data_IF_058820175806
#
_entry.id   IF_058820175806
#
_cell.length_a   1.000
_cell.length_b   1.000
_cell.length_c   1.000
_cell.angle_alpha   90.00
_cell.angle_beta   90.00
_cell.angle_gamma   90.00
#
_symmetry.space_group_name_H-M   'P 1'
#
loop_
_entity.id
_entity.type
_entity.pdbx_description
1 polymer ?
#
# COMPACT_ATOMS: atom_id res chain seq x y z
N UNK A 1 -5.10 7.08 -20.36
CA UNK A 1 -6.64 7.82 -21.46
C UNK A 1 -6.37 7.92 -22.11
N UNK A 2 -5.57 9.26 -22.93
CA UNK A 2 -5.35 9.01 -24.49
C UNK A 2 -4.37 7.87 -25.21
N UNK A 3 -3.57 7.20 -24.52
CA UNK A 3 -3.15 6.10 -25.18
C UNK A 3 -3.84 4.80 -25.57
N UNK A 4 -5.25 4.61 -24.53
CA UNK A 4 -6.51 3.88 -25.21
C UNK A 4 -7.30 4.21 -26.02
N UNK A 5 -7.89 5.59 -26.13
CA UNK A 5 -8.38 6.06 -27.25
C UNK A 5 -7.53 5.68 -28.10
N UNK A 6 -6.36 6.34 -28.68
CA UNK A 6 -5.17 6.51 -29.57
C UNK A 6 -5.51 5.05 -30.53
N UNK A 7 -5.10 4.18 -28.98
CA UNK A 7 -4.85 2.64 -29.99
C UNK A 7 -5.88 1.72 -30.48
N UNK A 8 -7.07 2.27 -29.53
CA UNK A 8 -8.24 1.61 -29.97
C UNK A 8 -9.12 2.73 -31.31
N UNK A 9 -8.72 3.19 -31.51
CA UNK A 9 -9.09 4.10 -32.81
C UNK A 9 -8.29 3.35 -34.08
N UNK A 10 -6.61 3.39 -33.79
CA UNK A 10 -5.96 2.63 -35.19
C UNK A 10 -6.61 1.02 -35.03
N UNK A 11 -6.74 0.31 -34.09
CA UNK A 11 -6.97 -1.25 -34.24
C UNK A 11 -8.68 -1.20 -34.90
N UNK A 12 -9.08 -0.64 -34.25
CA UNK A 12 -10.27 -0.14 -35.15
C UNK A 12 -10.39 -0.20 -36.67
N UNK A 13 -9.58 0.84 -37.13
CA UNK A 13 -9.30 1.31 -38.57
C UNK A 13 -8.75 0.02 -38.97
N UNK A 14 -7.34 -0.72 -38.55
CA UNK A 14 -6.77 -1.57 -38.92
C UNK A 14 -7.46 -3.18 -39.27
N UNK A 15 -8.57 -3.69 -38.31
CA UNK A 15 -9.64 -4.37 -38.12
C UNK A 15 -10.91 -4.08 -38.78
N UNK A 16 -11.60 -3.06 -39.35
CA UNK A 16 -12.38 -3.39 -39.98
C UNK A 16 -12.61 -3.91 -41.16
N UNK A 17 -11.44 -4.27 -41.94
CA UNK A 17 -12.16 -5.31 -42.78
C UNK A 17 -12.55 -4.84 -43.84
N UNK A 18 -12.77 -5.97 -44.61
CA UNK A 18 -13.88 -5.34 -46.01
C UNK A 18 -15.32 -5.83 -46.27
N UNK A 19 -15.79 -4.64 -46.23
CA UNK A 19 -17.80 -5.22 -46.35
C UNK A 19 -17.99 -5.84 -47.32
N UNK A 20 -18.39 -7.06 -46.98
CA UNK A 20 -19.41 -8.27 -47.43
C UNK A 20 -21.33 -7.96 -47.61
N UNK A 21 -21.40 -8.00 -48.90
CA UNK A 21 -22.97 -7.68 -49.12
C UNK A 21 -23.51 -8.63 -48.87
N UNK A 22 -22.76 -10.24 -48.77
CA UNK A 22 -23.82 -11.22 -48.93
C UNK A 22 -24.32 -11.81 -47.60
N UNK A 23 -23.19 -11.18 -46.56
CA UNK A 23 -23.36 -11.53 -45.07
C UNK A 23 -23.66 -10.49 -44.32
N UNK A 24 -23.88 -8.81 -44.92
CA UNK A 24 -24.26 -7.31 -44.21
C UNK A 24 -23.58 -7.26 -43.43
N UNK A 25 -22.34 -7.62 -43.15
CA UNK A 25 -20.86 -7.17 -42.42
C UNK A 25 -19.89 -6.87 -42.81
N UNK A 26 -18.61 -6.46 -41.95
CA UNK A 26 -17.30 -6.55 -42.05
C UNK A 26 -16.67 -7.88 -41.87
N UNK A 27 -15.80 -8.32 -42.84
CA UNK A 27 -15.61 -9.64 -43.02
C UNK A 27 -13.84 -8.97 -42.64
N UNK A 28 -13.23 -9.95 -42.09
CA UNK A 28 -11.71 -10.16 -41.30
C UNK A 28 -11.16 -10.84 -43.36
N UNK A 29 -9.94 -10.80 -42.97
CA UNK A 29 -8.85 -11.51 -44.11
C UNK A 29 -9.24 -12.82 -43.89
N UNK A 30 -9.59 -13.81 -43.23
CA UNK A 30 -10.35 -14.85 -42.77
C UNK A 30 -11.27 -15.29 -43.78
N UNK A 31 -12.47 -14.18 -43.60
CA UNK A 31 -13.60 -14.55 -44.48
C UNK A 31 -14.62 -14.88 -42.98
N UNK A 32 -14.28 -14.37 -42.09
CA UNK A 32 -14.88 -14.41 -40.66
C UNK A 32 -15.28 -13.11 -40.11
N UNK A 33 -16.59 -12.95 -39.80
CA UNK A 33 -17.46 -11.83 -38.94
C UNK A 33 -16.21 -10.78 -38.55
N UNK A 34 -15.91 -9.93 -38.60
CA UNK A 34 -14.76 -8.92 -37.16
C UNK A 34 -15.30 -9.10 -35.80
N UNK A 35 -14.89 -9.06 -35.28
CA UNK A 35 -14.93 -8.91 -33.48
C UNK A 35 -14.98 -6.68 -33.70
N UNK A 36 -14.42 -6.59 -34.15
CA UNK A 36 -14.18 -5.27 -33.57
C UNK A 36 -15.14 -3.91 -34.61
N UNK A 37 -16.34 -4.44 -34.05
CA UNK A 37 -17.72 -4.02 -34.72
C UNK A 37 -17.29 -2.16 -34.44
N UNK A 38 -17.25 -1.48 -33.13
CA UNK A 38 -17.29 -0.14 -32.55
C UNK A 38 -16.14 0.00 -32.30
N UNK A 39 -15.90 1.60 -31.99
CA UNK A 39 -14.66 2.07 -31.50
C UNK A 39 -14.44 1.57 -29.43
N UNK A 40 -15.69 1.08 -29.07
CA UNK A 40 -15.42 0.80 -27.61
C UNK A 40 -15.01 -0.61 -27.83
N UNK A 41 -15.95 -1.64 -28.31
CA UNK A 41 -15.39 -3.12 -28.46
C UNK A 41 -13.79 -3.28 -28.87
N UNK A 42 -12.97 -2.13 -29.45
CA UNK A 42 -11.67 -1.71 -29.46
C UNK A 42 -10.94 -1.50 -28.53
N UNK A 43 -11.60 -0.75 -27.66
CA UNK A 43 -11.11 -0.39 -26.93
C UNK A 43 -11.33 -1.50 -25.12
N UNK A 44 -11.97 -2.31 -25.37
CA UNK A 44 -11.97 -3.55 -24.29
C UNK A 44 -10.78 -4.29 -24.65
N UNK A 45 -10.46 -5.03 -26.07
CA UNK A 45 -9.78 -5.40 -26.25
C UNK A 45 -7.84 -5.11 -25.81
N UNK A 46 -8.04 -3.39 -25.86
CA UNK A 46 -6.89 -2.31 -25.79
C UNK A 46 -6.70 -2.15 -24.13
N UNK A 47 -7.73 -2.39 -23.76
CA UNK A 47 -8.04 -2.43 -21.89
C UNK A 47 -7.31 -3.66 -21.50
N UNK A 48 -7.92 -4.35 -21.81
CA UNK A 48 -7.19 -6.07 -21.49
C UNK A 48 -6.22 -6.04 -21.76
N UNK A 49 -5.44 -5.86 -23.17
CA UNK A 49 -4.23 -6.13 -23.44
C UNK A 49 -3.19 -4.94 -22.26
N UNK A 50 -3.67 -3.95 -22.20
CA UNK A 50 -2.84 -3.06 -21.51
C UNK A 50 -2.73 -3.66 -20.04
N UNK A 51 -3.44 -4.07 -19.47
CA UNK A 51 -3.38 -4.58 -18.55
C UNK A 51 -3.12 -6.43 -18.09
N UNK A 52 -2.65 -6.45 -19.07
CA UNK A 52 -1.88 -8.19 -19.64
C UNK A 52 -2.66 -9.12 -19.08
N UNK A 53 -3.92 -9.10 -19.03
CA UNK A 53 -5.08 -9.89 -18.68
C UNK A 53 -5.39 -11.01 -19.48
N UNK A 54 -5.45 -10.45 -21.15
CA UNK A 54 -5.48 -10.97 -22.47
C UNK A 54 -6.31 -12.49 -22.60
N UNK A 55 -7.66 -11.62 -22.10
CA UNK A 55 -8.80 -12.81 -21.73
C UNK A 55 -8.61 -13.91 -23.18
N UNK A 56 -8.29 -13.09 -24.54
CA UNK A 56 -8.20 -13.57 -25.75
C UNK A 56 -9.79 -13.92 -26.80
N UNK A 57 -10.71 -13.71 -26.42
CA UNK A 57 -11.91 -13.48 -26.81
C UNK A 57 -12.52 -12.51 -28.18
N UNK A 58 -11.48 -10.74 -27.63
CA UNK A 58 -11.25 -10.13 -29.48
C UNK A 58 -10.01 -10.06 -29.34
N UNK A 59 -9.44 -11.08 -30.28
CA UNK A 59 -8.38 -10.65 -31.04
C UNK A 59 -7.63 -10.28 -32.26
N UNK A 60 -7.54 -9.17 -33.15
CA UNK A 60 -6.85 -8.76 -34.20
C UNK A 60 -6.44 -10.23 -35.55
N UNK A 61 -6.79 -10.05 -36.05
CA UNK A 61 -6.92 -11.24 -37.55
C UNK A 61 -5.94 -10.63 -38.30
N UNK A 62 -5.84 -9.32 -38.73
CA UNK A 62 -5.13 -8.96 -39.49
C UNK A 62 -3.62 -8.83 -39.33
N UNK A 63 -3.01 -8.45 -40.15
CA UNK A 63 -1.51 -8.71 -40.03
C UNK A 63 -1.54 -6.69 -40.04
N UNK A 64 -1.57 -5.83 -39.77
CA UNK A 64 -1.23 -4.78 -39.33
C UNK A 64 -2.03 -4.77 -37.52
N UNK A 65 -3.55 -4.85 -37.23
CA UNK A 65 -3.87 -5.06 -36.00
C UNK A 65 -2.55 -6.37 -35.13
N UNK A 66 -2.06 -7.35 -35.36
CA UNK A 66 -1.07 -7.95 -35.01
C UNK A 66 0.31 -7.06 -34.87
N UNK A 67 0.83 -6.30 -35.76
CA UNK A 67 1.75 -5.32 -36.10
C UNK A 67 1.44 -4.39 -34.77
N UNK A 68 0.50 -3.55 -34.65
CA UNK A 68 -0.18 -2.63 -33.87
C UNK A 68 -0.39 -3.65 -32.07
N UNK A 69 -0.19 -4.30 -31.98
CA UNK A 69 -0.59 -5.08 -30.51
C UNK A 69 0.71 -5.43 -29.63
N UNK A 70 1.69 -5.39 -30.73
CA UNK A 70 3.28 -5.51 -30.16
C UNK A 70 3.41 -4.42 -29.05
N UNK A 71 3.41 -3.27 -29.90
CA UNK A 71 4.28 -1.69 -28.86
C UNK A 71 3.09 -1.68 -27.96
N UNK A 72 1.39 -1.60 -27.86
CA UNK A 72 0.29 -1.73 -27.06
C UNK A 72 1.02 -2.21 -25.80
N UNK A 73 1.24 -3.37 -25.72
CA UNK A 73 2.21 -4.23 -24.96
C UNK A 73 3.06 -4.03 -23.98
N UNK A 74 4.01 -3.48 -24.90
CA UNK A 74 4.66 -2.99 -24.49
C UNK A 74 4.89 -1.53 -24.09
N UNK A 75 4.02 -0.60 -24.14
CA UNK A 75 3.34 0.29 -23.24
C UNK A 75 2.51 0.02 -22.46
N UNK A 76 1.89 -1.08 -22.07
CA UNK A 76 1.04 -1.12 -21.14
C UNK A 76 1.92 -1.66 -19.86
N UNK A 77 2.81 -2.41 -20.08
CA UNK A 77 3.93 -2.58 -19.42
C UNK A 77 4.71 -1.42 -18.30
N UNK A 78 5.07 -0.39 -19.40
CA UNK A 78 5.42 0.71 -18.42
C UNK A 78 4.71 1.62 -18.26
N UNK A 79 3.38 1.62 -18.45
CA UNK A 79 2.29 2.26 -17.54
C UNK A 79 2.31 1.54 -16.75
N UNK A 80 2.13 0.34 -16.30
CA UNK A 80 2.13 -0.04 -14.63
C UNK A 80 3.56 -0.11 -13.88
N UNK A 81 4.54 -0.38 -14.78
CA UNK A 81 5.58 0.47 -14.22
C UNK A 81 5.97 1.93 -13.55
N UNK A 82 6.04 2.95 -14.33
CA UNK A 82 5.96 4.39 -13.49
C UNK A 82 5.18 4.52 -12.10
N UNK A 83 4.38 4.05 -12.07
CA UNK A 83 3.66 4.01 -10.64
C UNK A 83 4.02 3.23 -9.76
N UNK A 84 4.02 2.05 -9.84
CA UNK A 84 4.72 0.74 -9.05
C UNK A 84 6.13 1.43 -8.68
N UNK A 85 7.17 2.22 -9.50
CA UNK A 85 8.36 2.37 -9.05
C UNK A 85 8.22 3.72 -8.38
N UNK A 86 7.07 4.74 -8.40
CA UNK A 86 6.78 5.43 -7.63
C UNK A 86 6.55 5.64 -6.08
N UNK A 87 5.51 4.25 -5.91
CA UNK A 87 5.09 3.43 -4.73
C UNK A 87 6.29 2.77 -4.06
N UNK A 88 7.30 2.43 -5.04
CA UNK A 88 8.47 1.34 -4.22
C UNK A 88 9.83 2.39 -3.46
N UNK A 89 9.58 3.88 -4.32
CA UNK A 89 10.96 4.64 -3.32
C UNK A 89 10.54 5.33 -2.57
N UNK A 90 9.21 4.84 -2.34
CA UNK A 90 8.10 5.42 -0.70
C UNK A 90 8.25 4.45 -0.03
N UNK A 91 8.23 3.45 -0.09
CA UNK A 91 8.29 2.66 0.54
C UNK A 91 9.66 1.81 0.78
N UNK A 92 10.94 2.42 -0.25
CA UNK A 92 12.11 2.12 0.36
C UNK A 92 12.82 3.38 1.22
N UNK A 93 12.26 4.51 0.91
CA UNK A 93 12.75 5.66 2.24
C UNK A 93 12.36 5.34 3.32
N UNK A 94 10.86 4.96 3.60
CA UNK A 94 10.28 4.63 4.97
C UNK A 94 11.25 3.32 5.53
N UNK A 95 11.51 2.38 4.85
CA UNK A 95 12.61 1.28 5.20
C UNK A 95 13.60 1.85 5.56
N UNK A 96 14.33 2.66 4.72
CA UNK A 96 15.59 2.93 5.46
C UNK A 96 15.40 4.14 6.47
N UNK A 97 14.60 4.86 6.48
CA UNK A 97 14.22 5.33 7.51
C UNK A 97 14.23 4.82 8.87
N UNK A 98 13.41 3.64 9.04
CA UNK A 98 13.39 3.07 9.90
C UNK A 98 14.39 1.78 10.15
N UNK A 99 15.11 1.01 9.26
CA UNK A 99 16.71 0.63 9.64
C UNK A 99 17.56 1.80 10.19
N UNK A 100 17.57 2.94 9.38
CA UNK A 100 18.63 3.87 9.86
C UNK A 100 18.74 4.46 11.46
N UNK A 101 17.25 4.90 12.00
CA UNK A 101 17.18 5.04 13.03
C UNK A 101 17.33 3.50 13.98
N UNK A 102 17.82 2.52 13.63
CA UNK A 102 18.00 1.37 15.07
C UNK A 102 19.37 1.45 14.47
N UNK A 103 20.51 1.59 13.54
CA UNK A 103 21.80 1.29 13.37
C UNK A 103 22.15 2.80 14.09
N UNK A 104 21.88 3.40 13.64
CA UNK A 104 22.40 4.99 14.49
C UNK A 104 21.88 5.11 15.84
N UNK A 105 20.77 4.27 16.43
CA UNK A 105 20.77 3.91 17.59
C UNK A 105 21.73 3.54 18.41
N UNK A 106 22.50 2.19 17.81
CA UNK A 106 23.24 1.32 18.15
C UNK A 106 24.20 1.71 18.44
N UNK A 107 24.95 2.67 17.29
CA UNK A 107 25.99 3.36 17.13
C UNK A 107 26.38 3.88 18.18
N UNK A 108 25.18 4.82 18.67
CA UNK A 108 25.71 5.82 19.79
C UNK A 108 25.46 5.03 20.97
N UNK A 109 24.39 4.76 20.79
CA UNK A 109 24.86 3.51 22.35
C UNK A 109 26.09 2.95 22.64
N UNK A 110 26.96 2.09 21.49
CA UNK A 110 28.01 1.86 21.71
C UNK A 110 29.17 2.29 21.84
N UNK A 111 29.22 4.12 21.16
CA UNK A 111 29.81 4.96 21.61
C UNK A 111 30.16 6.22 22.71
N UNK A 112 28.61 5.39 23.47
CA UNK A 112 28.55 6.48 24.43
C UNK A 112 28.69 4.93 25.64
N UNK A 113 28.94 3.82 25.42
CA UNK A 113 29.64 2.75 26.28
C UNK A 113 30.80 3.11 26.04
N UNK A 114 31.99 3.28 24.50
CA UNK A 114 32.84 2.99 25.03
C UNK A 114 33.48 4.22 25.81
N UNK A 115 32.66 5.55 25.53
CA UNK A 115 33.09 6.90 26.12
C UNK A 115 33.18 6.43 28.22
N UNK A 116 32.22 5.73 28.33
CA UNK A 116 32.69 5.61 29.56
C UNK A 116 33.68 4.44 30.61
N UNK A 117 33.56 3.85 29.34
CA UNK A 117 34.91 3.11 29.60
C UNK A 117 36.39 3.43 29.08
N UNK A 118 36.43 4.44 28.59
CA UNK A 118 37.33 5.42 29.01
C UNK A 118 37.77 5.94 30.21
N UNK A 119 37.02 6.51 30.29
CA UNK A 119 37.00 7.42 31.30
C UNK A 119 37.37 6.67 32.83
N UNK A 120 37.66 5.35 32.87
CA UNK A 120 37.51 4.80 34.02
C UNK A 120 39.35 4.51 33.75
N UNK A 121 40.00 5.06 35.06
CA UNK A 121 41.47 4.49 34.92
C UNK A 121 41.70 3.30 35.55
N UNK A 122 42.19 2.08 34.36
CA UNK A 122 43.10 0.58 34.23
C UNK A 122 42.37 0.07 35.10
N UNK A 123 41.06 -1.32 35.09
CA UNK A 123 41.63 -2.41 35.53
C UNK A 123 41.04 -3.32 34.28
N UNK A 124 42.74 -3.73 33.83
CA UNK A 124 42.78 -5.20 33.59
C UNK A 124 41.66 -5.88 31.92
N UNK A 125 42.57 -5.86 31.03
CA UNK A 125 41.96 -6.73 29.73
C UNK A 125 41.84 -8.02 30.53
N UNK A 126 40.43 -8.39 30.47
CA UNK A 126 39.50 -9.87 30.40
C UNK A 126 39.23 -9.38 28.85
N UNK A 127 39.27 -10.34 28.59
CA UNK A 127 38.42 -10.60 27.20
C UNK A 127 36.91 -11.02 26.85
N UNK A 128 36.29 -9.63 26.85
CA UNK A 128 35.15 -9.69 26.97
C UNK A 128 33.95 -10.75 25.77
N UNK A 129 34.15 -11.94 26.17
CA UNK A 129 33.17 -12.86 25.79
C UNK A 129 32.52 -11.75 25.03
N UNK A 130 32.41 -11.76 23.43
CA UNK A 130 31.41 -11.23 22.80
C UNK A 130 29.82 -11.86 22.99
N UNK A 131 28.79 -10.53 23.70
CA UNK A 131 27.95 -10.75 24.05
C UNK A 131 27.12 -10.60 22.60
N UNK A 132 26.87 -11.35 21.57
CA UNK A 132 26.76 -10.98 20.79
C UNK A 132 25.33 -11.21 20.99
N UNK A 133 24.51 -10.16 20.54
CA UNK A 133 22.73 -10.20 20.37
C UNK A 133 22.46 -10.98 19.44
N UNK A 134 23.04 -12.36 18.75
CA UNK A 134 21.95 -13.01 18.33
C UNK A 134 21.03 -13.53 18.76
N UNK A 135 19.65 -13.74 18.33
CA UNK A 135 18.27 -14.10 19.21
C UNK A 135 18.39 -15.61 19.27
N UNK A 136 19.85 -16.30 20.09
CA UNK A 136 19.84 -17.53 20.35
C UNK A 136 19.27 -17.38 22.09
N UNK A 137 18.71 -18.26 22.88
CA UNK A 137 18.46 -18.21 24.37
C UNK A 137 20.01 -18.94 24.75
N UNK A 138 20.20 -18.40 25.70
CA UNK A 138 21.71 -18.67 26.14
C UNK A 138 21.50 -20.24 26.29
N UNK A 139 21.74 -21.56 25.89
CA UNK A 139 21.38 -22.61 26.54
C UNK A 139 22.55 -22.66 27.46
N UNK A 140 22.62 -23.30 29.00
CA UNK A 140 23.57 -23.43 29.74
C UNK A 140 23.84 -24.94 29.30
N UNK A 141 25.57 -25.41 29.77
CA UNK A 141 26.43 -26.64 29.54
C UNK A 141 25.07 -27.88 29.42
N UNK A 142 24.37 -28.15 30.00
CA UNK A 142 23.10 -28.59 30.12
C UNK A 142 21.96 -29.15 29.61
N UNK A 143 22.24 -28.35 28.69
CA UNK A 143 20.91 -28.58 27.77
C UNK A 143 19.43 -27.89 27.79
N UNK A 144 19.40 -27.13 29.37
CA UNK A 144 18.01 -26.05 29.80
C UNK A 144 18.14 -24.84 29.27
N UNK A 145 16.88 -23.95 29.00
CA UNK A 145 16.45 -23.02 28.61
C UNK A 145 16.54 -22.59 30.32
N UNK A 146 17.57 -21.53 30.73
CA UNK A 146 17.79 -20.92 31.78
C UNK A 146 16.25 -20.05 32.12
N UNK A 147 15.36 -20.62 33.14
CA UNK A 147 14.14 -20.31 33.42
C UNK A 147 13.90 -18.45 33.95
N UNK A 148 14.95 -17.84 34.27
CA UNK A 148 14.67 -16.17 34.29
C UNK A 148 14.49 -15.84 32.73
N UNK A 149 14.90 -16.37 31.62
CA UNK A 149 14.61 -15.65 30.62
C UNK A 149 13.26 -15.92 30.14
N UNK A 150 12.62 -17.12 30.31
CA UNK A 150 11.48 -16.74 29.90
C UNK A 150 10.36 -16.33 31.25
N UNK A 151 10.88 -16.34 32.17
CA UNK A 151 9.81 -15.17 33.50
C UNK A 151 10.11 -14.03 32.79
N UNK A 152 11.01 -13.40 32.34
CA UNK A 152 11.56 -11.66 31.66
C UNK A 152 10.87 -11.41 30.49
N UNK A 153 10.35 -12.94 29.47
CA UNK A 153 9.77 -12.52 28.44
C UNK A 153 8.76 -12.13 28.93
N UNK A 154 8.00 -13.08 29.80
CA UNK A 154 6.53 -13.25 30.24
C UNK A 154 5.98 -11.83 30.54
N UNK A 155 6.78 -11.47 31.77
CA UNK A 155 6.86 -10.31 32.80
C UNK A 155 6.67 -8.96 31.25
N UNK A 156 7.59 -8.85 30.40
CA UNK A 156 7.49 -7.90 29.12
C UNK A 156 6.32 -8.23 28.18
N UNK A 157 5.74 -9.10 28.32
CA UNK A 157 4.52 -9.42 27.73
C UNK A 157 2.97 -9.17 28.19
N UNK A 158 3.33 -9.54 29.51
CA UNK A 158 2.36 -8.78 30.35
C UNK A 158 2.29 -7.44 30.67
N UNK A 159 3.09 -6.92 30.41
CA UNK A 159 3.70 -4.96 31.22
C UNK A 159 3.11 -4.74 29.29
N UNK A 160 3.38 -5.15 28.39
CA UNK A 160 2.67 -4.63 27.17
C UNK A 160 0.93 -4.62 27.15
N UNK A 161 0.42 -5.89 27.22
CA UNK A 161 -0.50 -5.56 27.65
C UNK A 161 -1.37 -5.25 28.60
N UNK A 162 -0.78 -4.86 29.78
CA UNK A 162 -1.35 -3.43 30.92
C UNK A 162 -1.23 -2.39 30.07
N UNK A 163 0.00 -2.02 29.16
CA UNK A 163 0.09 -0.86 28.59
C UNK A 163 -1.14 -0.47 27.52
N UNK A 164 -1.17 -1.28 26.84
CA UNK A 164 -2.30 -1.53 25.90
C UNK A 164 -3.78 -1.29 25.85
N UNK A 165 -3.94 -2.11 27.43
CA UNK A 165 -5.08 -2.11 28.55
C UNK A 165 -5.49 -0.68 28.89
N UNK A 166 -4.23 0.27 29.19
CA UNK A 166 -4.47 1.76 29.75
C UNK A 166 -4.14 2.48 28.94
N UNK A 167 -3.78 2.73 27.61
CA UNK A 167 -4.11 3.18 26.29
C UNK A 167 -5.69 3.18 25.57
N UNK A 168 -6.05 2.10 25.75
CA UNK A 168 -7.61 1.89 24.97
C UNK A 168 -8.39 2.69 26.31
N UNK A 169 -8.07 2.37 27.64
CA UNK A 169 -9.38 2.83 28.68
C UNK A 169 -9.39 4.58 28.53
N UNK A 170 -8.39 5.25 28.05
CA UNK A 170 -7.77 6.75 28.03
C UNK A 170 -8.40 7.18 26.55
N UNK A 171 -8.37 6.10 25.74
CA UNK A 171 -9.48 6.63 24.53
C UNK A 171 -10.64 6.61 24.24
N UNK A 172 -11.46 5.80 24.96
CA UNK A 172 -12.54 5.33 25.31
C UNK A 172 -13.17 6.70 26.48
N UNK A 173 -11.89 7.01 27.26
CA UNK A 173 -12.75 8.14 27.88
C UNK A 173 -13.12 10.03 27.22
N UNK A 174 -11.83 9.86 26.32
CA UNK A 174 -11.76 11.14 25.61
C UNK A 174 -13.07 10.89 24.66
N UNK A 175 -13.59 9.79 23.87
CA UNK A 175 -14.35 9.62 22.92
C UNK A 175 -15.79 10.27 23.68
N UNK A 176 -16.20 9.46 24.60
CA UNK A 176 -17.27 9.69 25.54
C UNK A 176 -17.36 11.29 26.38
N UNK A 177 -16.05 11.81 26.14
CA UNK A 177 -15.71 13.66 26.66
C UNK A 177 -16.40 14.30 25.32
N UNK A 178 -15.91 13.70 24.27
CA UNK A 178 -15.95 14.44 23.07
C UNK A 178 -17.50 14.80 22.61
N UNK A 179 -18.26 13.35 22.75
CA UNK A 179 -19.37 12.96 22.58
C UNK A 179 -20.55 13.74 23.36
N UNK A 180 -20.30 13.94 24.81
CA UNK A 180 -20.75 14.75 25.53
C UNK A 180 -21.27 16.35 25.47
N UNK A 181 -19.20 16.85 24.95
CA UNK A 181 -19.49 18.35 24.41
C UNK A 181 -20.15 18.47 23.00
N UNK A 182 -20.45 17.84 22.18
CA UNK A 182 -20.96 17.50 21.35
C UNK A 182 -22.62 17.67 21.74
N UNK A 183 -23.05 16.85 22.27
CA UNK A 183 -24.76 16.81 22.73
C UNK A 183 -24.71 18.29 23.74
N UNK A 184 -24.20 18.83 24.65
CA UNK A 184 -24.28 20.03 24.76
C UNK A 184 -24.22 21.44 23.73
N UNK A 185 -23.39 21.15 22.76
CA UNK A 185 -23.34 22.17 21.54
C UNK A 185 -24.78 22.16 21.22
N UNK A 186 -25.17 20.80 20.85
CA UNK A 186 -26.42 20.60 20.09
C UNK A 186 -27.60 20.77 20.91
N UNK A 187 -28.03 20.87 22.03
CA UNK A 187 -28.47 21.50 22.93
C UNK A 187 -29.03 23.08 23.04
N UNK A 188 -27.33 23.50 23.03
CA UNK A 188 -27.48 25.03 22.98
C UNK A 188 -27.92 25.48 21.73
N UNK A 189 -27.48 25.10 20.63
CA UNK A 189 -27.74 25.40 19.14
C UNK A 189 -29.54 25.39 18.89
N UNK A 190 -29.70 23.98 19.57
CA UNK A 190 -31.64 23.75 19.47
C UNK A 190 -32.19 24.75 20.23
N UNK A 191 -31.64 25.43 21.66
CA UNK A 191 -32.27 26.43 22.57
C UNK A 191 -32.43 27.69 21.74
N UNK A 192 -31.36 27.74 20.94
CA UNK A 192 -30.85 29.60 20.30
C UNK A 192 -32.29 29.56 19.25
N UNK A 193 -32.24 28.10 18.11
CA UNK A 193 -33.49 28.26 17.71
C UNK A 193 -34.63 27.87 17.91
N UNK A 194 -35.17 27.88 18.64
CA UNK A 194 -36.42 27.63 19.85
C UNK A 194 -36.91 29.34 19.62
N UNK A 195 -35.59 29.78 20.60
CA UNK A 195 -35.94 31.39 21.31
C UNK A 195 -36.17 32.21 20.14
N UNK A 196 -35.18 31.91 19.02
CA UNK A 196 -35.35 33.00 17.64
C UNK A 196 -36.49 32.40 16.84
N UNK A 197 -37.36 31.02 16.83
CA UNK A 197 -38.73 30.53 16.57
C UNK A 197 -39.96 31.42 16.77
N UNK A 198 -39.78 31.52 18.13
CA UNK A 198 -41.07 32.08 19.02
C UNK A 198 -40.84 34.07 18.61
N UNK A 199 -41.38 34.52 18.06
CA UNK A 199 -41.33 35.96 17.20
C UNK A 199 -42.08 35.96 18.53
N UNK A 200 -41.83 37.56 19.36
CA UNK A 200 -42.89 38.23 19.85
C UNK A 200 -44.27 38.69 19.14
N UNK A 201 -44.74 38.09 19.35
CA UNK A 201 -46.42 38.13 19.02
C UNK A 201 -46.30 39.44 20.30
N UNK A 202 -46.08 40.67 20.08
CA UNK A 202 -46.74 41.90 20.81
C UNK A 202 -47.96 42.67 20.25
N UNK A 203 -48.85 41.66 20.80
CA UNK A 203 -50.13 42.99 20.92
C UNK A 203 -50.05 43.25 23.00
#
# INVERSE_FOLDING_TARGET
>A
MTTLVVFSTLIYFAERGTWDTTLETFVNSDGDPTQFDSIPAAAWFVLVTITTVGYGDIIPRSFLGRLLSVPLLLFGLLLIALPSFVLGREFAAVWEYMGGNVLQGNDEAVAEARRHLNDTPLLSRTPLSRARSTGYAPIDDEGHISPDTMERRKDLTNLKLAQNQQALSKQIDQLAELVRIQAEELKTVRELLIKRSTPATSE
#
